data_IF_244934044941
#
_entry.id   IF_244934044941
#
_cell.length_a   1.000
_cell.length_b   1.000
_cell.length_c   1.000
_cell.angle_alpha   90.00
_cell.angle_beta   90.00
_cell.angle_gamma   90.00
#
_symmetry.space_group_name_H-M   'P 1'
#
loop_
_entity.id
_entity.type
_entity.pdbx_description
1 polymer ?
#
# COMPACT_ATOMS: atom_id res chain seq x y z
N UNK A 1 2.02 0.68 20.05
CA UNK A 1 1.21 0.71 18.95
C UNK A 1 1.65 -1.06 18.76
N UNK A 2 0.51 -1.91 18.48
CA UNK A 2 0.65 -3.09 18.38
C UNK A 2 0.92 -3.46 16.85
N UNK A 3 1.56 -4.24 16.40
CA UNK A 3 1.88 -4.56 15.28
C UNK A 3 0.91 -5.34 14.58
N UNK A 4 0.52 -4.65 13.22
CA UNK A 4 -0.96 -5.20 12.55
C UNK A 4 -0.52 -6.79 12.05
N UNK A 5 -1.81 -7.42 12.11
CA UNK A 5 -1.74 -8.73 11.57
C UNK A 5 -2.49 -8.75 10.30
N UNK A 6 -3.25 -7.79 10.15
CA UNK A 6 -4.82 -7.67 8.90
C UNK A 6 -3.90 -6.27 8.19
N UNK A 7 -4.51 -6.30 6.69
CA UNK A 7 -4.79 -5.09 5.63
C UNK A 7 -4.91 -3.85 6.47
N UNK A 8 -6.44 -4.44 7.23
CA UNK A 8 -7.37 -3.54 7.74
C UNK A 8 -6.56 -2.61 8.80
N UNK A 9 -6.22 -3.70 10.01
CA UNK A 9 -5.54 -3.56 11.04
C UNK A 9 -4.23 -1.87 11.14
N UNK A 10 -3.42 -2.42 9.53
CA UNK A 10 -2.62 -2.13 8.99
C UNK A 10 -2.60 -0.24 8.49
N UNK A 11 -3.94 -0.46 7.65
CA UNK A 11 -4.25 0.95 7.57
C UNK A 11 -4.72 1.95 8.24
N UNK A 12 -5.78 1.31 9.25
CA UNK A 12 -5.95 1.73 10.43
C UNK A 12 -4.76 2.37 11.80
N UNK A 13 -3.60 1.50 11.99
CA UNK A 13 -2.44 1.84 12.32
C UNK A 13 -1.81 3.22 11.50
N UNK A 14 -1.73 2.82 10.25
CA UNK A 14 -0.50 4.23 9.31
C UNK A 14 -1.92 5.39 9.53
N UNK A 15 -2.84 5.38 9.39
CA UNK A 15 -3.58 6.24 9.70
C UNK A 15 -3.75 7.12 11.10
N UNK A 16 -3.69 6.67 11.81
CA UNK A 16 -3.01 7.18 13.24
C UNK A 16 -1.70 7.27 13.38
N UNK A 17 -0.98 6.81 13.00
CA UNK A 17 0.43 7.05 13.11
C UNK A 17 0.45 8.75 12.26
N UNK A 18 -0.04 8.42 11.13
CA UNK A 18 0.46 9.86 10.54
C UNK A 18 -0.40 11.33 11.21
N UNK A 19 -1.09 10.63 11.99
CA UNK A 19 -1.44 12.26 13.02
C UNK A 19 -0.67 12.64 13.99
N UNK A 20 0.57 11.83 14.10
CA UNK A 20 1.39 12.19 15.49
C UNK A 20 2.98 12.37 14.57
N UNK A 21 2.69 11.56 13.45
CA UNK A 21 4.47 11.76 13.27
C UNK A 21 4.36 13.06 12.59
N UNK A 22 5.79 13.77 12.47
CA UNK A 22 6.31 14.71 12.67
C UNK A 22 6.38 15.06 11.13
N UNK A 23 6.23 16.50 11.02
CA UNK A 23 6.01 17.17 9.09
C UNK A 23 7.23 16.59 8.03
N UNK A 24 7.41 16.01 7.29
CA UNK A 24 7.68 15.04 6.58
C UNK A 24 8.03 13.84 6.65
N UNK A 25 7.71 13.27 7.59
CA UNK A 25 7.28 12.01 7.52
C UNK A 25 5.99 11.44 7.20
N UNK A 26 6.27 9.76 6.81
CA UNK A 26 4.97 9.19 6.11
C UNK A 26 4.53 8.03 7.10
N UNK A 27 3.50 7.62 7.35
CA UNK A 27 3.21 6.40 8.28
C UNK A 27 3.41 5.23 7.55
N UNK A 28 3.35 5.17 6.12
CA UNK A 28 3.81 4.47 5.11
C UNK A 28 4.10 4.48 3.68
N UNK A 29 4.48 3.30 3.02
CA UNK A 29 4.82 3.62 1.22
C UNK A 29 4.64 2.67 0.77
N UNK A 30 4.09 3.05 -0.66
CA UNK A 30 4.23 1.42 -1.67
C UNK A 30 4.53 2.17 -3.22
N UNK A 31 5.33 1.19 -3.69
CA UNK A 31 5.50 1.27 -5.67
C UNK A 31 4.12 1.96 -6.16
N UNK A 32 4.13 3.18 -6.40
CA UNK A 32 3.02 3.84 -7.21
C UNK A 32 2.86 3.73 -8.96
N UNK A 33 3.86 3.01 -9.71
CA UNK A 33 3.86 2.91 -10.86
C UNK A 33 4.42 1.58 -11.48
N UNK A 34 3.91 1.37 -12.86
CA UNK A 34 4.90 0.28 -13.77
C UNK A 34 4.34 -1.17 -12.94
N UNK A 35 5.82 -2.01 -13.09
CA UNK A 35 5.54 -3.28 -12.32
C UNK A 35 5.26 -3.44 -11.46
N UNK A 36 5.80 -2.69 -10.28
CA UNK A 36 6.40 -2.27 -8.64
C UNK A 36 4.75 -2.18 -8.19
N UNK A 37 4.01 -1.19 -8.94
CA UNK A 37 2.44 -0.89 -8.12
C UNK A 37 1.76 -2.25 -8.68
N UNK A 38 1.84 -2.94 -9.68
CA UNK A 38 1.19 -4.08 -10.12
C UNK A 38 1.57 -5.17 -8.97
N UNK A 39 2.68 -5.34 -8.71
CA UNK A 39 3.44 -6.44 -7.73
C UNK A 39 2.58 -6.22 -6.48
N UNK A 40 3.03 -4.88 -5.73
CA UNK A 40 2.49 -4.38 -4.99
C UNK A 40 0.99 -4.67 -4.35
N UNK A 41 0.11 -4.39 -5.49
CA UNK A 41 -1.44 -4.68 -5.66
C UNK A 41 -1.33 -5.93 -5.55
N UNK A 42 -0.62 -7.13 -6.16
CA UNK A 42 -1.05 -8.67 -6.47
C UNK A 42 -0.88 -9.39 -4.81
N UNK A 43 0.67 -8.64 -4.54
CA UNK A 43 0.34 -8.88 -3.09
C UNK A 43 -0.90 -9.04 -2.14
N UNK A 44 -1.08 -7.62 -2.19
CA UNK A 44 -2.46 -7.58 -1.13
C UNK A 44 -3.63 -8.48 -1.86
N UNK A 45 -3.76 -7.37 -2.64
CA UNK A 45 -4.95 -8.71 -3.23
C UNK A 45 -4.83 -10.58 -3.15
N UNK A 46 -3.60 -11.04 -2.98
CA UNK A 46 -3.86 -12.35 -3.14
C UNK A 46 -3.96 -12.62 -1.41
N UNK A 47 -3.15 -11.70 -0.54
CA UNK A 47 -3.08 -11.71 0.80
C UNK A 47 -4.51 -11.81 1.55
N UNK A 48 -5.78 -10.94 0.41
CA UNK A 48 -6.99 -11.11 0.83
C UNK A 48 -8.02 -11.87 -0.03
N UNK A 49 -7.16 -13.15 -0.13
CA UNK A 49 -7.80 -14.09 -0.37
C UNK A 49 -8.26 -14.48 -2.14
N UNK A 50 -8.02 -12.93 -2.83
CA UNK A 50 -8.14 -12.75 -4.10
C UNK A 50 -7.52 -13.35 -5.08
N UNK A 51 -7.75 -13.00 -6.34
CA UNK A 51 -7.14 -13.86 -7.74
C UNK A 51 -6.92 -12.73 -8.48
N UNK A 52 -5.52 -13.15 -9.26
CA UNK A 52 -5.29 -12.07 -10.62
C UNK A 52 -5.41 -12.77 -11.42
N UNK A 53 -5.88 -14.38 -12.17
CA UNK A 53 -6.36 -14.86 -12.83
C UNK A 53 -6.60 -15.56 -12.25
N UNK A 54 -8.18 -16.37 -12.57
CA UNK A 54 -8.56 -17.68 -12.80
C UNK A 54 -8.21 -18.96 -12.98
N UNK A 55 -9.14 -19.59 -12.78
CA UNK A 55 -8.55 -21.17 -13.23
C UNK A 55 -9.04 -21.55 -14.71
N UNK A 56 -9.14 -20.44 -15.70
CA UNK A 56 -9.29 -20.66 -16.90
C UNK A 56 -8.54 -19.72 -17.48
N UNK A 57 -7.39 -18.78 -16.81
CA UNK A 57 -6.58 -17.82 -17.38
C UNK A 57 -6.98 -16.71 -17.50
N UNK A 58 -8.85 -15.64 -16.80
CA UNK A 58 -8.92 -14.72 -16.99
C UNK A 58 -9.50 -13.94 -16.06
N UNK A 59 -8.34 -12.62 -16.36
CA UNK A 59 -8.18 -11.96 -15.27
C UNK A 59 -9.72 -12.09 -14.47
N UNK A 60 -9.07 -11.94 -12.92
CA UNK A 60 -10.02 -11.89 -11.77
C UNK A 60 -9.85 -11.06 -10.81
N UNK A 61 -9.21 -10.26 -10.80
CA UNK A 61 -8.52 -9.21 -10.05
C UNK A 61 -9.63 -8.07 -9.53
N UNK A 62 -10.78 -7.75 -10.14
CA UNK A 62 -11.60 -7.24 -9.93
C UNK A 62 -12.92 -7.54 -9.52
N UNK A 63 -12.70 -8.17 -8.41
CA UNK A 63 -13.45 -8.57 -6.71
C UNK A 63 -13.26 -8.07 -6.13
N UNK A 64 -14.04 -8.45 -5.02
CA UNK A 64 -13.91 -7.59 -3.37
C UNK A 64 -13.09 -7.20 -2.63
N UNK A 65 -12.25 -8.46 -2.74
CA UNK A 65 -10.51 -8.37 -2.45
C UNK A 65 -9.65 -7.45 -3.34
N UNK A 66 -10.20 -7.34 -4.30
CA UNK A 66 -9.18 -6.44 -5.35
C UNK A 66 -10.21 -5.03 -5.13
N UNK A 67 -11.25 -4.66 -4.74
CA UNK A 67 -11.59 -3.12 -4.38
C UNK A 67 -11.31 -2.48 -3.25
N UNK A 68 -11.23 -3.78 -2.42
CA UNK A 68 -10.92 -3.15 -0.39
C UNK A 68 -9.23 -2.78 -1.29
N UNK A 69 -8.37 -3.73 -1.79
CA UNK A 69 -6.58 -3.56 -1.78
C UNK A 69 -6.72 -2.27 -2.78
N UNK A 70 -7.53 -2.00 -3.92
CA UNK A 70 -7.34 -0.98 -4.38
C UNK A 70 -7.71 0.92 -3.32
N UNK A 71 -8.73 0.45 -3.10
CA UNK A 71 -9.26 1.15 -1.55
C UNK A 71 -8.77 1.61 -0.55
N UNK A 72 -7.74 0.69 -0.13
CA UNK A 72 -7.04 0.79 0.81
C UNK A 72 -5.99 1.72 0.23
N UNK A 73 -4.79 1.51 -0.56
CA UNK A 73 -3.96 2.15 -1.21
C UNK A 73 -4.19 3.57 -1.69
N UNK A 74 -5.50 3.75 -2.16
CA UNK A 74 -6.29 5.22 -2.56
C UNK A 74 -6.58 5.67 -0.99
N UNK A 75 -6.71 5.37 -0.05
CA UNK A 75 -7.47 5.81 0.98
C UNK A 75 -5.77 6.39 1.95
N UNK A 76 -4.95 5.54 1.92
CA UNK A 76 -3.79 5.81 2.46
C UNK A 76 -2.48 7.12 1.90
N UNK A 77 -3.39 6.73 0.36
CA UNK A 77 -2.31 8.40 0.02
C UNK A 77 -3.35 9.91 -0.06
N UNK A 78 -4.57 9.38 -0.05
CA UNK A 78 -5.97 10.40 -0.12
C UNK A 78 -5.54 11.29 1.41
N UNK A 79 -4.99 10.60 2.21
CA UNK A 79 -4.81 10.53 3.78
C UNK A 79 -3.40 11.52 4.40
N UNK A 80 -2.88 11.50 3.34
CA UNK A 80 -0.93 12.09 3.27
C UNK A 80 -0.47 11.20 4.05
N UNK A 81 -0.87 10.04 4.16
CA UNK A 81 0.09 8.74 4.86
C UNK A 81 1.16 7.91 4.33
N UNK A 82 1.44 8.67 2.45
CA UNK A 82 2.49 8.39 1.73
C UNK A 82 3.08 9.75 1.29
N UNK A 83 4.26 9.59 0.79
CA UNK A 83 4.84 10.62 0.33
C UNK A 83 3.93 11.26 -1.13
N UNK A 84 4.01 12.27 -1.32
CA UNK A 84 3.43 12.78 -2.15
C UNK A 84 3.69 12.27 -3.53
N UNK A 85 5.22 12.38 -3.78
CA UNK A 85 5.67 11.72 -4.95
C UNK A 85 5.49 10.30 -5.19
N UNK A 86 4.32 9.45 -4.47
CA UNK A 86 4.46 7.98 -4.33
C UNK A 86 4.13 7.30 -5.88
N UNK A 87 3.34 8.05 -6.09
CA UNK A 87 2.28 8.02 -7.85
C UNK A 87 3.66 7.56 -8.96
N UNK A 88 4.87 8.08 -8.87
CA UNK A 88 6.66 8.21 -9.43
C UNK A 88 7.39 6.97 -9.03
N UNK A 89 6.81 6.33 -7.41
CA UNK A 89 7.87 5.76 -7.23
C UNK A 89 7.93 3.95 -7.78
N UNK A 90 9.04 3.37 -8.00
CA UNK A 90 9.23 2.08 -8.41
C UNK A 90 10.25 1.85 -7.05
N UNK A 91 10.73 0.07 -6.82
CA UNK A 91 10.98 -0.51 -5.65
C UNK A 91 12.15 -0.08 -5.11
N UNK A 92 13.23 0.97 -6.32
CA UNK A 92 14.11 1.77 -5.78
C UNK A 92 14.19 2.79 -5.11
N UNK A 93 13.44 3.96 -5.07
CA UNK A 93 12.74 4.61 -4.63
C UNK A 93 11.89 4.45 -2.94
N UNK A 94 11.16 3.14 -2.83
CA UNK A 94 10.51 2.93 -1.35
C UNK A 94 11.71 2.30 -0.59
N UNK A 95 12.76 1.89 -0.97
CA UNK A 95 13.99 1.10 -0.16
C UNK A 95 15.22 2.60 0.15
N UNK A 96 14.77 3.60 -0.53
CA UNK A 96 15.61 4.75 -0.96
C UNK A 96 14.60 5.62 1.08
N UNK A 97 13.59 6.01 0.93
CA UNK A 97 12.81 6.36 1.51
C UNK A 97 12.70 5.79 2.69
N UNK A 98 12.85 5.01 2.97
CA UNK A 98 12.94 3.67 4.38
C UNK A 98 14.23 4.01 4.70
N UNK A 99 15.38 3.86 4.10
CA UNK A 99 16.71 3.85 4.73
C UNK A 99 17.11 5.41 5.29
N UNK A 100 16.55 6.24 4.79
CA UNK A 100 16.60 7.90 4.75
C UNK A 100 15.95 7.69 6.16
N UNK A 101 14.81 7.22 7.23
CA UNK A 101 14.25 7.44 8.16
C UNK A 101 13.02 8.23 7.44
N UNK A 102 12.50 8.54 7.09
CA UNK A 102 10.90 9.76 6.66
C UNK A 102 10.00 8.41 6.67
N UNK A 103 10.28 7.35 7.14
CA UNK A 103 8.82 5.87 6.76
C UNK A 103 8.95 5.46 8.03
N UNK A 104 7.95 5.49 9.05
CA UNK A 104 7.54 4.90 10.21
C UNK A 104 7.92 3.29 10.25
#
# INVERSE_FOLDING_TARGET
LKVPETWDEFKETALGLQKILPAGSYATEFAGKEEALTGRFYEILTSEGGQFFDENWKPAFNSDAGVKAATMLRDLYAAGAMPPGMTDYVWEDVAQNWVTGIIA
#
